data_IF_479523112092
#
_entry.id   IF_479523112092
#
_cell.length_a   1.000
_cell.length_b   1.000
_cell.length_c   1.000
_cell.angle_alpha   90.00
_cell.angle_beta   90.00
_cell.angle_gamma   90.00
#
_symmetry.space_group_name_H-M   'P 1'
#
loop_
_entity.id
_entity.type
_entity.pdbx_description
1 polymer ?
#
# COMPACT_ATOMS: atom_id res chain seq x y z
N UNK A 1 3.72 -18.78 -39.46
CA UNK A 1 2.79 -17.90 -39.76
C UNK A 1 3.48 -16.72 -38.88
N UNK A 2 3.61 -15.55 -40.33
CA UNK A 2 4.11 -14.46 -39.83
C UNK A 2 3.22 -13.08 -39.87
N UNK A 3 2.96 -12.75 -38.72
CA UNK A 3 2.60 -11.32 -38.51
C UNK A 3 3.08 -10.14 -38.21
N UNK A 4 2.52 -9.00 -38.51
CA UNK A 4 3.08 -7.31 -37.96
C UNK A 4 2.78 -6.78 -37.22
N UNK A 5 3.70 -6.47 -36.52
CA UNK A 5 3.98 -6.01 -34.71
C UNK A 5 4.05 -4.77 -35.00
N UNK A 6 2.84 -3.61 -35.20
CA UNK A 6 3.03 -2.30 -35.07
C UNK A 6 3.42 -1.97 -33.31
N UNK A 7 4.21 -1.00 -32.84
CA UNK A 7 4.61 -0.11 -31.57
C UNK A 7 3.91 1.17 -31.95
N UNK A 8 2.79 1.24 -30.76
CA UNK A 8 2.48 2.09 -30.50
C UNK A 8 3.19 2.50 -29.53
N UNK A 9 3.85 4.01 -29.03
CA UNK A 9 4.54 4.20 -27.68
C UNK A 9 4.82 5.80 -27.66
N UNK A 10 5.01 6.41 -26.87
CA UNK A 10 5.51 7.28 -26.83
C UNK A 10 7.04 7.51 -26.59
N UNK A 11 7.80 6.71 -26.81
CA UNK A 11 9.17 6.39 -26.16
C UNK A 11 10.20 6.21 -27.94
N UNK A 12 11.27 6.31 -27.93
CA UNK A 12 12.08 5.69 -28.54
C UNK A 12 12.40 4.75 -28.69
N UNK A 13 11.66 3.47 -29.53
CA UNK A 13 12.32 1.82 -28.98
C UNK A 13 13.69 1.90 -29.56
N UNK A 14 14.32 0.81 -28.67
CA UNK A 14 16.08 0.78 -29.48
C UNK A 14 16.40 0.82 -31.15
N UNK A 15 14.94 0.29 -32.13
CA UNK A 15 14.99 0.29 -33.25
C UNK A 15 14.13 1.30 -33.71
N UNK A 16 14.81 1.81 -34.74
CA UNK A 16 14.20 2.89 -35.66
C UNK A 16 12.73 2.37 -36.13
N UNK A 17 12.59 1.08 -36.42
CA UNK A 17 11.19 0.66 -37.17
C UNK A 17 10.25 0.29 -36.13
N UNK A 18 9.07 1.28 -36.23
CA UNK A 18 7.99 1.12 -35.29
C UNK A 18 7.03 -0.32 -35.65
N UNK A 19 7.47 -0.92 -36.67
CA UNK A 19 7.04 -2.06 -36.96
C UNK A 19 8.08 -3.46 -37.00
N UNK A 20 7.86 -4.81 -36.52
CA UNK A 20 8.49 -5.98 -36.20
C UNK A 20 7.77 -6.85 -37.07
N UNK A 21 8.41 -7.78 -37.57
CA UNK A 21 7.33 -9.22 -37.94
C UNK A 21 8.25 -10.42 -36.75
N UNK A 22 7.33 -11.21 -36.51
CA UNK A 22 7.30 -12.17 -35.26
C UNK A 22 6.55 -13.24 -36.31
N UNK A 23 7.03 -14.14 -36.67
CA UNK A 23 6.58 -15.65 -36.87
C UNK A 23 5.42 -16.53 -34.99
N UNK A 24 4.31 -16.68 -35.86
CA UNK A 24 3.95 -17.39 -34.80
C UNK A 24 3.73 -18.44 -34.23
N UNK A 25 4.47 -19.25 -34.88
CA UNK A 25 4.90 -21.20 -34.57
C UNK A 25 5.34 -20.77 -33.16
N UNK A 26 5.17 -22.35 -32.91
CA UNK A 26 5.54 -22.11 -31.60
C UNK A 26 4.63 -21.53 -30.43
N UNK A 27 3.91 -20.52 -30.64
CA UNK A 27 3.47 -19.54 -29.59
C UNK A 27 1.88 -20.17 -29.23
N UNK A 28 1.54 -20.34 -28.13
CA UNK A 28 0.00 -20.90 -27.46
C UNK A 28 -0.79 -19.53 -27.26
N UNK A 29 -0.25 -18.53 -26.70
CA UNK A 29 -0.91 -17.98 -26.00
C UNK A 29 -0.40 -16.12 -26.59
N UNK A 30 -1.23 -15.45 -25.97
CA UNK A 30 -0.45 -13.53 -26.38
C UNK A 30 0.46 -13.59 -24.92
N UNK A 31 0.48 -14.42 -24.03
CA UNK A 31 1.76 -14.38 -23.03
C UNK A 31 2.80 -14.80 -23.68
N UNK A 32 2.82 -15.81 -24.14
CA UNK A 32 4.10 -16.34 -24.92
C UNK A 32 4.75 -15.47 -26.16
N UNK A 33 3.77 -14.48 -27.01
CA UNK A 33 4.16 -13.15 -27.92
C UNK A 33 4.37 -12.41 -26.85
N UNK A 34 4.47 -12.14 -26.25
CA UNK A 34 4.28 -10.94 -24.67
C UNK A 34 5.93 -10.88 -24.60
N UNK A 35 6.38 -12.72 -24.21
CA UNK A 35 7.38 -12.97 -24.09
C UNK A 35 8.25 -13.04 -24.64
N UNK A 36 8.10 -13.22 -26.09
CA UNK A 36 8.96 -13.35 -27.13
C UNK A 36 9.29 -11.89 -27.71
N UNK A 37 8.41 -10.63 -27.66
CA UNK A 37 8.45 -9.86 -28.10
C UNK A 37 9.42 -8.89 -26.92
N UNK A 38 9.49 -9.14 -25.66
CA UNK A 38 10.11 -8.52 -24.46
C UNK A 38 11.93 -8.36 -25.29
N UNK A 39 12.76 -9.49 -24.89
CA UNK A 39 14.07 -8.86 -25.43
C UNK A 39 13.89 -8.23 -26.96
N UNK A 40 12.99 -8.13 -27.76
CA UNK A 40 13.27 -7.27 -29.13
C UNK A 40 12.68 -5.92 -28.88
N UNK A 41 12.23 -5.40 -27.59
CA UNK A 41 11.81 -4.26 -27.13
C UNK A 41 12.24 -3.65 -26.84
N UNK A 42 13.02 -4.01 -25.38
CA UNK A 42 13.19 -3.92 -23.94
C UNK A 42 12.27 -3.59 -23.02
N UNK A 43 11.12 -4.46 -23.20
CA UNK A 43 9.99 -3.89 -22.32
C UNK A 43 9.44 -5.12 -21.87
N UNK A 44 8.95 -4.68 -20.27
CA UNK A 44 8.58 -6.08 -19.45
C UNK A 44 7.19 -6.56 -20.30
N UNK A 45 7.09 -8.11 -20.18
CA UNK A 45 6.10 -8.84 -20.78
C UNK A 45 4.59 -8.09 -20.06
N UNK A 46 4.65 -8.00 -18.98
CA UNK A 46 3.69 -7.53 -17.85
C UNK A 46 2.81 -6.26 -18.10
N UNK A 47 4.15 -5.12 -18.86
CA UNK A 47 3.64 -3.90 -19.40
C UNK A 47 2.98 -3.49 -21.06
N UNK A 48 3.45 -4.76 -21.49
CA UNK A 48 2.78 -4.78 -23.14
C UNK A 48 0.73 -4.61 -22.86
N UNK A 49 0.44 -4.02 -23.52
CA UNK A 49 -1.11 -4.24 -24.16
C UNK A 49 -0.74 -4.70 -25.56
N UNK A 50 -2.06 -5.86 -26.07
CA UNK A 50 -1.74 -6.30 -27.18
C UNK A 50 -3.11 -5.97 -27.52
N UNK A 51 -3.26 -5.41 -28.60
CA UNK A 51 -4.52 -5.68 -29.77
C UNK A 51 -4.48 -6.16 -30.94
N UNK A 52 -5.70 -6.96 -31.18
CA UNK A 52 -5.72 -7.07 -32.45
C UNK A 52 -6.28 -6.42 -33.90
N UNK A 53 -5.42 -6.12 -35.25
CA UNK A 53 -6.15 -5.57 -35.96
C UNK A 53 -7.00 -5.63 -36.75
N UNK A 54 -8.54 -6.13 -36.40
CA UNK A 54 -9.26 -6.74 -37.68
C UNK A 54 -10.59 -5.77 -37.34
N UNK A 55 -10.69 -5.18 -38.37
CA UNK A 55 -11.33 -3.75 -38.83
C UNK A 55 -12.78 -4.23 -38.20
N UNK A 56 -12.97 -2.84 -37.73
CA UNK A 56 -14.30 -2.56 -36.75
C UNK A 56 -14.08 -1.93 -35.50
N UNK A 57 -14.03 -0.64 -35.29
CA UNK A 57 -13.92 0.68 -34.38
C UNK A 57 -13.89 0.04 -32.92
N UNK A 58 -13.75 -1.30 -32.29
CA UNK A 58 -13.06 -0.94 -30.83
C UNK A 58 -12.30 -2.67 -31.01
N UNK A 59 -10.95 -2.58 -30.96
CA UNK A 59 -9.77 -3.55 -30.82
C UNK A 59 -9.89 -3.98 -29.65
N UNK A 60 -10.61 -5.02 -28.70
CA UNK A 60 -10.81 -5.22 -27.47
C UNK A 60 -8.99 -5.54 -27.01
N UNK A 61 -8.50 -5.31 -25.69
CA UNK A 61 -7.26 -5.15 -25.17
C UNK A 61 -7.06 -6.83 -25.37
N UNK A 62 -6.22 -7.36 -25.22
CA UNK A 62 -6.15 -9.40 -25.25
C UNK A 62 -5.78 -9.85 -24.28
N UNK A 63 -6.03 -10.46 -23.52
CA UNK A 63 -5.15 -10.77 -21.94
C UNK A 63 -4.58 -12.03 -22.13
N UNK A 64 -3.59 -11.76 -21.43
CA UNK A 64 -2.12 -13.43 -21.61
C UNK A 64 -2.90 -14.54 -21.56
N UNK A 65 -3.59 -14.76 -21.41
CA UNK A 65 -4.41 -16.34 -20.83
C UNK A 65 -4.49 -16.85 -22.63
N UNK A 66 -5.47 -15.60 -23.56
CA UNK A 66 -6.10 -15.78 -24.68
C UNK A 66 -5.29 -16.42 -25.74
N UNK A 67 -5.63 -17.59 -25.95
CA UNK A 67 -4.60 -18.55 -26.90
C UNK A 67 -4.59 -18.23 -28.34
N UNK A 68 -3.44 -18.49 -29.39
CA UNK A 68 -3.50 -17.52 -30.69
C UNK A 68 -4.42 -18.24 -31.66
N UNK A 69 -4.23 -19.78 -31.53
CA UNK A 69 -5.27 -20.30 -32.23
C UNK A 69 -6.38 -19.37 -31.82
N UNK A 70 -7.40 -19.26 -30.93
CA UNK A 70 -8.59 -18.65 -31.42
C UNK A 70 -8.52 -16.99 -31.68
N UNK A 71 -7.75 -16.71 -32.15
CA UNK A 71 -7.70 -15.07 -32.73
C UNK A 71 -7.81 -15.02 -34.41
N UNK A 72 -8.21 -16.14 -35.06
CA UNK A 72 -8.29 -16.20 -36.34
C UNK A 72 -7.41 -15.76 -37.49
N UNK A 73 -6.15 -15.50 -36.39
CA UNK A 73 -4.97 -14.89 -37.05
C UNK A 73 -4.78 -15.20 -38.79
N UNK A 74 -4.40 -14.49 -39.58
CA UNK A 74 -3.97 -14.57 -40.66
C UNK A 74 -2.24 -14.18 -40.97
N UNK A 75 -1.78 -14.84 -41.99
CA UNK A 75 -0.27 -14.14 -42.83
C UNK A 75 -0.54 -12.86 -42.77
N UNK A 76 0.72 -11.56 -42.49
CA UNK A 76 0.15 -10.13 -42.76
C UNK A 76 -0.30 -9.25 -41.70
N UNK A 77 -1.41 -10.25 -40.83
CA UNK A 77 -2.34 -9.56 -40.13
C UNK A 77 -1.50 -8.62 -38.77
N UNK A 78 -1.89 -7.75 -38.61
CA UNK A 78 -1.04 -6.84 -37.90
C UNK A 78 -1.97 -6.65 -35.99
N UNK A 79 -0.68 -6.94 -35.25
CA UNK A 79 -1.35 -6.48 -33.77
C UNK A 79 -0.57 -5.17 -33.11
N UNK A 80 -1.39 -4.59 -32.86
CA UNK A 80 -0.86 -3.26 -32.09
C UNK A 80 -0.02 -3.51 -30.56
N UNK A 81 0.98 -3.21 -30.41
CA UNK A 81 1.32 -3.24 -29.31
C UNK A 81 1.81 -1.95 -28.00
N UNK A 82 1.31 -1.64 -27.70
CA UNK A 82 1.19 -0.27 -26.37
C UNK A 82 2.16 -0.60 -24.63
N UNK A 83 3.25 -0.36 -24.21
CA UNK A 83 3.65 -0.19 -23.33
C UNK A 83 4.28 1.18 -23.11
N UNK A 84 4.30 1.39 -21.50
CA UNK A 84 4.47 2.92 -20.74
C UNK A 84 6.28 3.06 -21.16
N UNK A 85 7.36 2.14 -20.77
CA UNK A 85 8.76 2.66 -21.33
C UNK A 85 9.10 1.55 -21.17
N UNK A 86 10.68 1.55 -21.82
CA UNK A 86 11.91 0.36 -21.87
C UNK A 86 12.36 0.26 -20.32
N UNK A 87 12.95 -0.79 -20.46
CA UNK A 87 13.56 -1.42 -19.10
C UNK A 87 14.48 -1.74 -19.13
N UNK A 88 15.78 -1.59 -18.51
CA UNK A 88 17.03 -2.36 -18.49
C UNK A 88 17.27 -3.68 -18.35
N UNK A 89 16.91 -4.53 -18.89
CA UNK A 89 16.84 -6.17 -19.57
C UNK A 89 18.04 -6.66 -18.82
N UNK A 90 19.15 -6.40 -19.73
CA UNK A 90 20.46 -6.87 -19.48
C UNK A 90 20.93 -7.00 -17.88
N UNK A 91 20.64 -5.62 -17.47
CA UNK A 91 21.43 -5.30 -16.07
C UNK A 91 20.66 -6.13 -15.07
N UNK A 92 19.43 -5.74 -15.09
CA UNK A 92 18.25 -6.28 -14.44
C UNK A 92 18.52 -7.78 -14.12
N UNK A 93 18.38 -8.56 -15.56
CA UNK A 93 18.50 -9.86 -16.07
C UNK A 93 19.84 -10.46 -15.06
N UNK A 94 20.96 -10.10 -15.14
CA UNK A 94 22.18 -10.04 -14.77
C UNK A 94 22.27 -10.04 -13.15
N UNK A 95 21.70 -9.09 -12.59
CA UNK A 95 21.07 -8.88 -11.17
C UNK A 95 20.51 -10.00 -10.66
N UNK A 96 19.33 -10.39 -11.04
CA UNK A 96 18.92 -11.01 -10.63
C UNK A 96 18.90 -12.78 -10.69
N UNK A 97 20.51 -12.64 -11.61
CA UNK A 97 21.25 -14.21 -11.76
C UNK A 97 22.15 -14.06 -10.36
N UNK A 98 22.77 -13.07 -10.20
CA UNK A 98 23.11 -13.01 -8.84
C UNK A 98 22.72 -13.36 -7.73
N UNK A 99 21.32 -12.91 -7.83
CA UNK A 99 20.53 -13.31 -6.15
C UNK A 99 20.52 -15.11 -6.33
N UNK A 100 19.92 -14.98 -8.04
CA UNK A 100 19.30 -16.51 -8.07
C UNK A 100 20.80 -17.11 -7.26
N UNK A 101 22.01 -17.35 -7.47
CA UNK A 101 23.04 -17.68 -7.45
C UNK A 101 23.47 -17.39 -5.99
N UNK A 102 23.21 -16.50 -5.21
CA UNK A 102 23.23 -16.54 -3.89
C UNK A 102 22.12 -17.34 -2.97
N UNK A 103 20.96 -17.26 -3.54
CA UNK A 103 19.71 -18.11 -2.70
C UNK A 103 20.05 -19.40 -3.00
N UNK A 104 20.76 -19.62 -3.92
CA UNK A 104 20.92 -21.02 -4.37
C UNK A 104 21.87 -21.92 -3.42
N UNK A 105 23.38 -21.03 -3.52
CA UNK A 105 24.92 -21.69 -3.33
C UNK A 105 24.29 -20.96 -1.30
N UNK A 106 23.86 -20.12 -1.06
CA UNK A 106 24.18 -19.85 0.26
C UNK A 106 22.31 -19.67 1.20
N UNK A 107 21.29 -19.86 0.27
CA UNK A 107 20.38 -19.89 1.41
C UNK A 107 20.02 -21.49 1.26
N UNK A 108 19.69 -22.26 0.23
CA UNK A 108 19.01 -23.88 0.31
C UNK A 108 20.23 -24.05 0.92
N UNK A 109 21.49 -24.27 0.70
CA UNK A 109 22.64 -24.93 0.93
C UNK A 109 22.53 -24.94 3.01
N UNK A 110 22.18 -23.87 3.04
CA UNK A 110 21.98 -23.48 4.69
C UNK A 110 20.83 -23.87 5.02
N UNK A 111 19.76 -23.91 4.25
CA UNK A 111 18.28 -24.26 5.18
C UNK A 111 17.96 -25.39 5.14
N UNK A 112 18.88 -26.42 4.68
CA UNK A 112 18.48 -27.82 4.33
C UNK A 112 19.89 -28.73 5.55
N UNK A 113 20.65 -27.96 6.10
CA UNK A 113 21.60 -28.28 7.04
C UNK A 113 20.57 -27.98 8.59
N UNK A 114 20.49 -28.70 9.01
CA UNK A 114 20.16 -29.18 10.76
C UNK A 114 20.87 -27.84 11.05
N UNK A 115 20.39 -26.69 11.83
CA UNK A 115 21.13 -26.18 13.35
C UNK A 115 22.83 -25.97 12.94
N UNK A 116 22.73 -24.97 12.61
CA UNK A 116 23.68 -23.81 12.89
C UNK A 116 23.40 -23.06 14.29
N UNK A 117 24.30 -24.03 15.07
CA UNK A 117 23.94 -23.99 16.72
C UNK A 117 24.44 -22.27 16.73
N UNK A 118 24.13 -21.42 17.62
CA UNK A 118 23.96 -20.02 17.83
C UNK A 118 25.43 -19.79 18.09
N UNK A 119 26.41 -20.61 17.85
CA UNK A 119 27.26 -20.18 18.09
C UNK A 119 28.02 -21.00 16.66
N UNK A 120 28.05 -19.97 15.75
CA UNK A 120 29.23 -20.55 14.65
C UNK A 120 30.60 -20.07 14.65
N UNK A 121 31.64 -20.77 15.54
CA UNK A 121 33.00 -20.13 15.57
C UNK A 121 32.87 -18.99 14.48
N UNK A 122 33.07 -17.73 14.25
CA UNK A 122 33.03 -16.54 13.03
C UNK A 122 34.85 -16.85 12.56
N UNK A 123 35.71 -17.44 12.98
CA UNK A 123 37.10 -18.06 12.93
C UNK A 123 37.33 -18.48 11.49
N UNK A 124 36.03 -19.94 11.12
CA UNK A 124 36.25 -20.16 10.14
C UNK A 124 35.96 -19.72 8.68
N UNK A 125 37.05 -20.38 8.24
CA UNK A 125 36.79 -19.88 6.55
C UNK A 125 35.04 -19.58 5.73
N UNK A 126 34.65 -21.14 6.45
CA UNK A 126 33.56 -20.70 6.15
C UNK A 126 32.34 -19.84 6.12
N UNK A 127 32.28 -19.17 7.93
CA UNK A 127 31.76 -17.75 7.92
C UNK A 127 31.95 -16.45 7.19
N UNK A 128 33.18 -16.72 7.06
CA UNK A 128 33.39 -15.37 6.65
C UNK A 128 33.60 -15.54 4.57
N UNK A 129 33.51 -16.00 3.70
CA UNK A 129 32.88 -16.90 3.13
C UNK A 129 31.76 -16.36 2.56
N UNK A 130 30.53 -16.66 3.67
CA UNK A 130 29.04 -16.22 3.51
C UNK A 130 29.39 -15.06 3.67
N UNK A 131 29.94 -14.40 4.97
CA UNK A 131 29.50 -12.63 4.76
C UNK A 131 29.73 -12.18 4.26
N UNK A 132 31.25 -12.58 3.12
CA UNK A 132 31.18 -11.84 1.63
C UNK A 132 29.74 -11.91 0.88
N UNK A 133 29.85 -13.12 0.81
CA UNK A 133 28.76 -13.15 -0.38
C UNK A 133 27.24 -12.63 0.05
N UNK A 134 27.44 -12.54 0.97
CA UNK A 134 26.05 -11.69 1.71
C UNK A 134 26.40 -10.34 1.45
N UNK A 135 27.39 -9.37 1.77
CA UNK A 135 27.53 -8.23 1.52
C UNK A 135 27.97 -7.87 -0.20
N UNK A 136 28.26 -8.99 -0.45
CA UNK A 136 28.32 -8.89 -2.01
C UNK A 136 26.98 -8.38 -2.67
N UNK A 137 25.75 -9.16 -1.95
CA UNK A 137 24.27 -9.29 -2.47
C UNK A 137 23.61 -7.96 -2.04
N UNK A 138 23.94 -7.50 -0.93
CA UNK A 138 23.34 -6.55 -0.29
C UNK A 138 23.81 -5.14 -1.01
N UNK A 139 25.15 -5.08 -1.56
CA UNK A 139 25.87 -4.49 -1.90
C UNK A 139 25.39 -3.60 -3.37
N UNK A 140 24.96 -5.04 -3.80
CA UNK A 140 24.25 -5.13 -5.83
C UNK A 140 23.19 -4.77 -5.29
N UNK A 141 22.41 -4.82 -4.46
CA UNK A 141 20.85 -4.46 -3.68
C UNK A 141 20.67 -3.10 -3.89
N UNK A 142 21.55 -2.77 -2.99
CA UNK A 142 21.97 -1.10 -2.47
C UNK A 142 21.91 -0.24 -3.94
N UNK A 143 22.81 -0.81 -4.78
CA UNK A 143 23.25 -0.09 -6.08
C UNK A 143 21.82 -0.06 -7.23
N UNK A 144 21.34 -1.77 -7.34
CA UNK A 144 19.95 -1.60 -8.21
C UNK A 144 19.08 -0.83 -7.55
N UNK A 145 18.69 -0.59 -6.27
CA UNK A 145 17.95 0.16 -6.02
C UNK A 145 18.02 1.79 -5.86
N UNK A 146 19.22 2.21 -5.77
CA UNK A 146 19.54 3.60 -6.21
C UNK A 146 19.66 3.90 -7.32
N UNK A 147 20.21 3.07 -8.44
CA UNK A 147 20.78 3.45 -9.79
C UNK A 147 19.37 2.94 -10.82
N UNK A 148 18.58 2.05 -10.38
CA UNK A 148 17.30 1.30 -11.72
C UNK A 148 15.85 1.42 -11.04
N UNK A 149 15.76 1.82 -9.41
CA UNK A 149 14.59 2.06 -8.98
C UNK A 149 13.88 3.70 -8.52
N UNK A 150 15.18 4.10 -8.97
CA UNK A 150 14.87 5.51 -8.37
C UNK A 150 15.17 6.92 -9.50
N UNK A 151 14.28 7.55 -9.64
CA UNK A 151 13.45 8.05 -8.96
C UNK A 151 11.95 7.10 -9.46
N UNK A 152 11.09 7.33 -8.07
CA UNK A 152 9.98 6.28 -8.43
C UNK A 152 8.95 6.66 -9.18
N UNK A 153 8.82 7.90 -9.37
CA UNK A 153 7.65 8.65 -10.38
C UNK A 153 8.09 7.96 -11.73
N UNK A 154 8.93 7.94 -11.94
CA UNK A 154 9.65 7.77 -13.22
C UNK A 154 9.42 6.79 -14.12
N UNK A 155 8.84 6.55 -15.63
CA UNK A 155 8.49 5.74 -16.05
C UNK A 155 9.21 4.56 -16.45
N UNK A 156 10.39 4.87 -16.37
CA UNK A 156 11.89 3.84 -16.73
C UNK A 156 12.23 2.91 -15.63
N UNK A 157 12.06 3.72 -14.00
CA UNK A 157 12.17 2.95 -13.34
C UNK A 157 10.74 2.06 -12.62
N UNK A 158 9.79 2.70 -12.68
CA UNK A 158 8.53 1.65 -12.99
C UNK A 158 8.82 0.42 -14.08
N UNK A 159 9.33 0.61 -15.12
CA UNK A 159 9.23 -0.67 -16.16
C UNK A 159 10.50 -1.09 -15.52
N UNK A 160 11.66 -0.71 -14.67
CA UNK A 160 12.45 -1.72 -13.90
C UNK A 160 11.90 -2.71 -12.83
N UNK A 161 11.24 -1.98 -11.81
CA UNK A 161 10.44 -2.89 -11.14
C UNK A 161 9.43 -3.59 -11.40
N UNK A 162 8.59 -3.58 -12.66
CA UNK A 162 8.06 -4.31 -13.16
C UNK A 162 8.20 -5.58 -13.66
N UNK A 163 9.35 -5.48 -14.48
CA UNK A 163 10.31 -6.10 -15.31
C UNK A 163 11.15 -7.70 -13.99
N UNK A 164 11.20 -6.48 -12.75
CA UNK A 164 12.23 -7.64 -11.31
C UNK A 164 10.99 -8.18 -11.13
N UNK A 165 9.80 -7.82 -10.56
CA UNK A 165 8.62 -8.76 -10.31
C UNK A 165 8.12 -9.85 -10.67
N UNK A 166 8.12 -9.57 -12.22
CA UNK A 166 7.99 -10.29 -12.91
C UNK A 166 8.77 -11.71 -13.30
N UNK A 167 9.97 -11.65 -13.09
CA UNK A 167 11.32 -12.28 -13.30
C UNK A 167 11.40 -13.15 -11.71
N UNK A 168 10.46 -13.04 -10.67
CA UNK A 168 10.58 -13.33 -9.98
C UNK A 168 11.57 -12.74 -8.52
N UNK A 169 11.84 -11.22 -9.01
CA UNK A 169 12.94 -10.81 -8.43
C UNK A 169 12.10 -10.36 -6.32
N UNK A 170 11.06 -10.46 -6.16
CA UNK A 170 10.34 -10.53 -5.09
C UNK A 170 10.55 -11.02 -4.12
N UNK A 171 10.64 -12.97 -4.58
CA UNK A 171 10.50 -14.21 -4.20
C UNK A 171 11.92 -14.21 -4.15
N UNK A 172 12.76 -13.85 -4.75
CA UNK A 172 14.26 -14.05 -4.09
C UNK A 172 14.97 -12.94 -2.84
N UNK A 173 13.99 -11.81 -3.07
CA UNK A 173 14.44 -10.61 -2.14
C UNK A 173 14.17 -11.46 -1.02
N UNK A 174 12.39 -12.01 -0.72
CA UNK A 174 12.13 -12.82 0.37
C UNK A 174 12.74 -13.42 0.98
N UNK A 175 13.56 -14.59 0.06
CA UNK A 175 14.46 -15.74 0.95
C UNK A 175 15.79 -14.98 1.24
N UNK A 176 16.43 -13.83 0.77
CA UNK A 176 17.15 -13.37 0.70
C UNK A 176 17.43 -12.43 2.49
N UNK A 177 16.09 -11.87 2.56
CA UNK A 177 15.26 -11.40 3.82
C UNK A 177 15.24 -12.24 5.15
N UNK A 178 14.33 -13.46 4.84
CA UNK A 178 14.36 -14.68 5.28
C UNK A 178 16.09 -15.43 6.24
N UNK A 179 17.00 -15.01 4.97
CA UNK A 179 17.72 -15.56 5.54
C UNK A 179 18.72 -14.80 6.86
N UNK A 180 18.65 -13.45 6.07
CA UNK A 180 19.09 -11.72 7.36
C UNK A 180 18.84 -12.26 8.51
N UNK A 181 16.98 -11.96 8.02
CA UNK A 181 16.05 -12.33 9.45
C UNK A 181 16.65 -13.22 10.56
N UNK A 182 16.91 -14.24 10.09
CA UNK A 182 17.86 -15.37 11.11
C UNK A 182 19.22 -15.35 11.67
N UNK A 183 19.61 -13.85 11.25
CA UNK A 183 21.46 -13.95 11.25
C UNK A 183 21.64 -12.27 11.54
N UNK A 184 22.45 -12.32 12.29
CA UNK A 184 22.91 -10.67 12.46
C UNK A 184 23.00 -9.55 11.36
N UNK A 185 22.74 -9.84 10.06
CA UNK A 185 22.68 -9.30 8.87
C UNK A 185 21.70 -8.01 9.13
N UNK A 186 21.72 -7.19 8.65
CA UNK A 186 20.89 -5.49 8.22
C UNK A 186 20.01 -5.97 7.16
N UNK A 187 18.76 -5.89 7.34
CA UNK A 187 18.31 -5.85 5.76
C UNK A 187 18.03 -4.73 5.13
N UNK A 188 17.90 -4.82 4.00
CA UNK A 188 18.36 -3.91 2.94
C UNK A 188 16.74 -2.98 2.48
N UNK A 189 15.99 -2.30 3.88
CA UNK A 189 14.88 -2.27 3.65
C UNK A 189 14.10 -0.92 2.42
N UNK A 190 15.02 -0.62 1.36
CA UNK A 190 14.57 -0.09 0.44
C UNK A 190 13.42 -0.29 -0.82
N UNK A 191 13.06 -1.78 -0.41
CA UNK A 191 12.27 -2.66 -1.38
C UNK A 191 10.95 -3.03 -1.29
N UNK A 192 10.38 -2.50 0.45
CA UNK A 192 9.18 -2.58 0.85
C UNK A 192 8.10 -1.92 -0.06
N UNK A 193 8.68 -0.89 -1.03
CA UNK A 193 7.86 0.32 -1.91
C UNK A 193 7.39 -0.76 -3.05
N UNK A 194 8.12 -2.25 -3.58
CA UNK A 194 7.77 -2.46 -4.41
C UNK A 194 6.30 -2.68 -4.34
N UNK A 195 5.60 -3.05 -5.62
CA UNK A 195 3.98 -4.23 -5.56
C UNK A 195 4.26 -5.15 -5.06
N UNK A 196 2.90 -5.94 -4.50
CA UNK A 196 2.95 -6.87 -3.58
C UNK A 196 3.96 -7.24 -2.55
N UNK A 197 5.23 -7.11 -2.69
CA UNK A 197 6.51 -7.41 -1.20
C UNK A 197 5.83 -6.89 -0.44
N UNK A 198 4.99 -6.46 -0.18
CA UNK A 198 4.56 -6.15 1.49
C UNK A 198 3.98 -7.48 1.77
N UNK A 199 3.05 -7.81 1.19
CA UNK A 199 2.28 -9.09 1.51
C UNK A 199 3.59 -10.49 1.57
N UNK A 200 4.37 -10.11 0.92
CA UNK A 200 5.23 -11.44 0.85
C UNK A 200 5.92 -11.35 1.94
N UNK A 201 6.60 -9.98 2.51
CA UNK A 201 6.68 -9.72 3.92
C UNK A 201 6.27 -9.85 5.07
N UNK A 202 4.82 -9.74 5.13
CA UNK A 202 3.78 -9.99 6.23
C UNK A 202 3.97 -11.50 6.21
N UNK A 203 3.61 -12.14 5.12
CA UNK A 203 3.35 -13.45 5.17
C UNK A 203 4.37 -14.55 6.03
N UNK A 204 5.59 -13.51 5.83
CA UNK A 204 6.97 -14.24 6.74
C UNK A 204 7.58 -13.51 8.59
N UNK A 205 6.76 -14.53 9.34
CA UNK A 205 6.82 -14.18 10.71
C UNK A 205 8.36 -13.62 11.22
N UNK A 206 9.26 -14.52 10.35
CA UNK A 206 10.45 -14.23 11.19
C UNK A 206 11.14 -13.07 10.86
N UNK A 207 10.82 -12.36 9.11
CA UNK A 207 10.99 -11.00 8.78
C UNK A 207 10.71 -10.07 9.38
N UNK A 208 9.06 -9.85 9.72
CA UNK A 208 8.13 -8.96 10.87
C UNK A 208 8.89 -9.05 12.17
N UNK A 209 9.73 -9.92 12.91
CA UNK A 209 9.67 -10.03 14.11
C UNK A 209 10.97 -9.46 13.68
N UNK A 210 11.87 -9.67 13.23
CA UNK A 210 13.45 -8.89 12.88
C UNK A 210 13.22 -7.36 12.70
N UNK A 211 11.81 -6.77 11.39
CA UNK A 211 12.15 -5.56 11.46
C UNK A 211 11.62 -4.73 12.70
N UNK A 212 10.83 -5.69 13.48
CA UNK A 212 9.77 -5.27 14.77
C UNK A 212 11.40 -4.68 16.12
N UNK A 213 12.53 -5.73 15.73
CA UNK A 213 13.59 -5.93 16.54
C UNK A 213 14.35 -5.64 16.34
N UNK A 214 14.92 -4.64 14.54
CA UNK A 214 15.28 -3.77 13.94
C UNK A 214 15.10 -1.83 15.03
N UNK A 215 13.76 -1.90 14.82
CA UNK A 215 12.97 -0.63 15.57
C UNK A 215 13.75 0.18 16.69
N UNK A 216 14.24 -0.76 17.62
CA UNK A 216 14.99 -0.69 18.59
C UNK A 216 16.37 -1.19 18.92
N UNK A 217 16.93 -2.17 18.19
CA UNK A 217 18.11 -2.60 18.25
C UNK A 217 18.91 -2.19 16.92
N UNK A 218 18.48 -1.26 15.78
CA UNK A 218 19.17 -1.18 14.70
C UNK A 218 20.43 -0.14 15.14
N UNK A 219 21.86 -0.25 14.27
CA UNK A 219 22.59 0.11 14.56
C UNK A 219 23.09 1.48 14.29
N UNK A 220 22.51 2.27 13.90
CA UNK A 220 21.94 4.08 13.70
C UNK A 220 20.47 4.33 13.79
N UNK A 221 19.72 5.44 13.68
CA UNK A 221 18.48 6.14 13.95
C UNK A 221 17.98 5.51 12.35
N UNK A 222 18.50 5.83 11.54
CA UNK A 222 18.00 5.22 9.87
C UNK A 222 17.70 3.99 9.74
N UNK A 223 18.39 2.80 10.03
CA UNK A 223 18.01 1.69 10.82
C UNK A 223 16.50 1.39 11.23
N UNK A 224 16.46 2.15 12.27
CA UNK A 224 15.79 2.25 13.27
C UNK A 224 13.90 2.64 12.68
N UNK A 225 14.52 3.57 11.59
CA UNK A 225 13.45 4.75 10.82
C UNK A 225 12.86 4.10 9.81
N UNK A 226 13.85 3.02 9.03
CA UNK A 226 13.43 2.39 7.87
C UNK A 226 12.73 1.31 8.04
N UNK A 227 13.29 0.37 8.96
CA UNK A 227 12.58 -0.66 9.49
C UNK A 227 10.74 -0.48 10.17
N UNK A 228 10.87 0.52 10.80
CA UNK A 228 9.25 1.66 11.27
C UNK A 228 7.98 1.79 10.11
N UNK A 229 9.25 2.14 8.86
CA UNK A 229 8.75 2.75 7.53
C UNK A 229 7.96 1.87 6.78
N UNK A 230 9.08 0.23 7.14
CA UNK A 230 8.70 -0.81 6.09
C UNK A 230 7.67 -1.90 7.02
N UNK A 231 7.14 -0.94 8.51
CA UNK A 231 6.50 -2.01 8.97
C UNK A 231 4.84 -0.93 8.26
N UNK A 232 4.87 -0.11 8.31
CA UNK A 232 4.40 1.06 8.26
C UNK A 232 3.57 0.95 6.49
N UNK A 233 4.41 0.45 5.84
CA UNK A 233 4.41 0.37 4.31
C UNK A 233 3.28 -1.27 4.36
N UNK A 234 3.64 -2.06 5.12
CA UNK A 234 3.13 -3.32 4.95
C UNK A 234 1.30 -3.21 5.14
N UNK A 235 1.15 -2.32 6.59
CA UNK A 235 -0.01 -2.23 7.16
C UNK A 235 -0.91 -1.20 6.49
N UNK A 236 -0.05 -0.63 4.75
CA UNK A 236 -1.38 0.20 3.74
C UNK A 236 -2.14 -0.87 2.87
N UNK A 237 -1.20 -1.98 2.74
CA UNK A 237 -1.57 -3.16 2.12
C UNK A 237 -2.87 -4.13 2.61
N UNK A 238 -3.84 -4.02 1.71
CA UNK A 238 -4.91 -4.61 3.02
C UNK A 238 -5.07 -6.04 3.05
N UNK A 239 -4.06 -7.15 2.13
CA UNK A 239 -3.86 -8.20 2.24
C UNK A 239 -2.90 -8.65 3.62
N UNK A 240 -1.56 -7.51 3.10
CA UNK A 240 -0.86 -7.69 4.45
C UNK A 240 -1.04 -7.58 5.65
N UNK A 241 -1.78 -6.26 5.82
CA UNK A 241 -2.23 -6.24 6.79
C UNK A 241 -3.61 -6.94 7.89
N UNK A 242 -4.18 -7.76 7.33
CA UNK A 242 -4.85 -9.26 7.56
C UNK A 242 -3.51 -10.08 8.28
N UNK A 243 -2.37 -10.22 7.20
CA UNK A 243 -1.59 -11.03 7.51
C UNK A 243 -0.92 -10.66 9.17
N UNK A 244 -0.87 -9.22 9.17
CA UNK A 244 -0.14 -8.91 10.76
C UNK A 244 -0.99 -8.85 11.75
N UNK A 245 -2.10 -9.18 11.36
CA UNK A 245 -2.76 -9.07 12.58
C UNK A 245 -2.90 -10.72 12.91
N UNK A 246 -2.90 -11.80 11.97
CA UNK A 246 -2.84 -13.05 12.33
C UNK A 246 -1.67 -13.20 12.73
N UNK A 247 -0.42 -12.78 12.72
CA UNK A 247 0.57 -12.77 12.91
C UNK A 247 0.75 -12.72 14.28
N UNK A 248 0.02 -11.49 14.80
CA UNK A 248 -0.17 -10.80 16.12
C UNK A 248 0.87 -9.67 16.10
N UNK A 249 1.39 -9.39 15.10
CA UNK A 249 3.06 -8.69 15.20
C UNK A 249 2.40 -6.71 15.59
N UNK A 250 1.03 -6.35 15.32
CA UNK A 250 0.84 -5.52 15.85
C UNK A 250 0.92 -5.30 17.31
N UNK A 251 0.69 -6.23 17.96
CA UNK A 251 0.57 -6.41 19.39
C UNK A 251 1.88 -6.04 20.02
N UNK A 252 2.86 -6.22 19.54
CA UNK A 252 4.22 -6.12 19.77
C UNK A 252 4.69 -4.60 19.23
N UNK A 253 4.61 -4.15 18.61
CA UNK A 253 3.86 -2.59 17.91
C UNK A 253 3.63 -1.94 18.84
N UNK A 254 2.23 -2.29 19.41
CA UNK A 254 1.32 -1.51 20.65
C UNK A 254 2.05 -1.82 22.12
N UNK A 255 2.62 -2.66 22.64
CA UNK A 255 3.38 -3.19 23.67
C UNK A 255 4.19 -2.03 23.60
N UNK A 256 5.32 -2.18 22.50
CA UNK A 256 6.70 -0.88 22.47
C UNK A 256 6.07 0.74 22.71
N UNK A 257 4.89 1.20 21.89
CA UNK A 257 4.39 2.22 21.33
C UNK A 257 3.55 2.81 23.01
N UNK A 258 3.20 1.57 23.48
CA UNK A 258 3.21 1.86 25.20
C UNK A 258 3.90 2.90 25.91
N UNK A 259 5.03 2.93 25.98
CA UNK A 259 6.00 3.56 26.38
C UNK A 259 5.64 5.17 26.38
N UNK A 260 4.92 5.51 25.04
CA UNK A 260 4.41 6.99 24.69
C UNK A 260 3.85 7.37 25.84
N UNK A 261 2.74 6.94 26.64
CA UNK A 261 2.17 7.30 27.57
C UNK A 261 2.60 7.67 29.13
N UNK A 262 3.76 7.04 29.18
CA UNK A 262 5.06 7.47 30.49
C UNK A 262 5.71 8.15 29.67
N UNK A 263 5.98 8.75 28.65
CA UNK A 263 6.81 9.92 28.17
C UNK A 263 6.60 11.24 28.76
N UNK A 264 5.05 11.56 28.77
CA UNK A 264 4.34 12.75 29.46
C UNK A 264 4.90 13.67 28.54
N UNK A 265 5.97 14.46 28.42
CA UNK A 265 6.95 15.51 27.20
C UNK A 265 8.42 14.78 26.53
N UNK A 266 8.71 14.09 27.42
CA UNK A 266 10.35 13.63 26.96
C UNK A 266 10.42 12.46 26.42
N UNK A 267 9.85 12.66 25.06
CA UNK A 267 10.78 11.49 24.15
C UNK A 267 12.05 10.57 24.15
N UNK A 268 13.15 11.39 24.90
CA UNK A 268 14.23 11.13 24.72
C UNK A 268 14.49 9.76 25.93
N UNK A 269 13.30 9.32 26.54
CA UNK A 269 13.33 8.11 27.55
C UNK A 269 13.27 6.65 26.73
N UNK A 270 12.54 6.92 25.41
CA UNK A 270 11.76 5.92 24.66
C UNK A 270 13.25 5.32 24.13
N UNK A 271 12.83 3.51 23.98
CA UNK A 271 14.31 3.02 23.51
C UNK A 271 14.52 3.73 21.67
N UNK A 272 13.82 4.15 21.17
CA UNK A 272 13.15 4.62 19.77
C UNK A 272 13.31 5.75 19.60
N UNK A 273 13.92 6.51 18.38
CA UNK A 273 13.44 8.20 17.75
C UNK A 273 12.06 8.30 17.75
N UNK A 274 11.65 9.24 17.77
CA UNK A 274 10.65 10.17 16.78
C UNK A 274 10.13 10.30 15.72
N UNK A 275 10.55 9.45 14.86
CA UNK A 275 10.43 9.25 13.30
C UNK A 275 10.08 7.62 13.55
N UNK A 276 10.65 6.60 14.95
CA UNK A 276 9.88 5.21 14.99
C UNK A 276 8.50 5.15 15.45
N UNK A 277 8.48 6.19 16.61
CA UNK A 277 7.26 6.53 16.76
C UNK A 277 5.96 6.62 16.22
N UNK A 278 6.13 8.12 15.08
CA UNK A 278 5.28 8.24 14.29
C UNK A 278 4.63 7.83 13.28
N UNK A 279 5.98 6.25 13.02
CA UNK A 279 5.56 5.52 11.91
C UNK A 279 4.73 4.23 12.67
N UNK A 280 5.13 4.08 13.79
CA UNK A 280 4.27 2.82 14.81
C UNK A 280 2.50 3.64 15.41
N UNK A 281 2.91 5.01 15.13
CA UNK A 281 1.60 5.21 15.14
C UNK A 281 0.34 5.43 13.95
N UNK A 282 0.99 5.71 12.55
CA UNK A 282 0.62 5.22 11.29
C UNK A 282 0.70 4.03 10.92
N UNK A 283 1.39 2.75 11.49
CA UNK A 283 0.73 1.54 11.85
C UNK A 283 -0.45 1.05 12.34
N UNK A 284 -0.27 1.48 13.84
CA UNK A 284 -1.55 1.40 14.51
C UNK A 284 -2.76 1.76 14.13
N UNK A 285 -2.78 2.81 13.53
CA UNK A 285 -3.90 3.84 12.94
C UNK A 285 -4.45 2.79 11.58
N UNK A 286 -3.66 2.68 11.06
CA UNK A 286 -4.10 2.05 9.96
C UNK A 286 -4.33 0.57 9.81
N UNK A 287 -4.04 -0.53 10.97
CA UNK A 287 -4.62 -1.43 11.35
C UNK A 287 -5.80 -1.59 11.91
N UNK A 288 -6.14 -0.16 12.66
CA UNK A 288 -7.58 -0.20 13.74
C UNK A 288 -8.53 0.31 12.10
N UNK A 289 -8.03 1.17 11.61
CA UNK A 289 -8.98 1.61 10.07
C UNK A 289 -9.34 0.67 8.99
N UNK A 290 -8.98 -0.88 9.44
CA UNK A 290 -8.99 -1.41 8.27
C UNK A 290 -10.70 -2.02 7.79
N UNK A 291 -11.00 -1.66 6.86
CA UNK A 291 -12.55 -1.85 6.46
C UNK A 291 -13.13 -3.48 6.86
N UNK A 292 -12.17 -4.46 7.25
CA UNK A 292 -13.14 -5.24 7.42
C UNK A 292 -13.80 -5.37 9.17
N UNK A 293 -15.03 -5.40 9.46
CA UNK A 293 -15.53 -5.49 10.73
C UNK A 293 -14.55 -6.90 11.83
N UNK A 294 -15.01 -6.19 13.36
CA UNK A 294 -13.93 -7.25 14.37
C UNK A 294 -12.92 -7.79 13.88
N UNK A 295 -11.64 -7.28 12.93
CA UNK A 295 -10.18 -7.85 13.25
C UNK A 295 -9.69 -7.53 14.28
N UNK A 296 -9.88 -6.67 15.09
CA UNK A 296 -9.51 -6.70 17.07
C UNK A 296 -10.36 -6.24 18.04
N UNK A 297 -10.03 -6.75 18.70
CA UNK A 297 -10.60 -6.98 20.01
C UNK A 297 -11.09 -5.47 20.47
N UNK A 298 -11.90 -4.96 21.56
CA UNK A 298 -12.33 -3.49 22.16
C UNK A 298 -10.98 -3.10 22.73
N UNK A 299 -10.82 -3.99 23.82
CA UNK A 299 -9.52 -3.24 24.72
C UNK A 299 -8.57 -3.20 24.05
N UNK A 300 -8.24 -3.26 22.71
CA UNK A 300 -6.83 -3.28 21.74
C UNK A 300 -7.04 -2.42 21.26
N UNK A 301 -8.41 -2.05 20.82
CA UNK A 301 -8.38 -0.79 20.11
C UNK A 301 -8.63 0.80 21.19
N UNK A 302 -8.90 0.18 22.58
CA UNK A 302 -8.94 1.42 23.67
C UNK A 302 -7.29 1.69 23.77
N UNK A 303 -6.37 0.71 23.74
CA UNK A 303 -5.05 0.52 24.24
C UNK A 303 -4.06 1.53 22.96
N UNK A 304 -4.91 1.28 21.46
CA UNK A 304 -4.37 1.96 20.58
C UNK A 304 -4.56 3.25 20.64
N UNK A 305 -5.85 3.68 20.41
CA UNK A 305 -6.38 4.89 20.80
C UNK A 305 -5.61 5.92 21.65
N UNK A 306 -5.38 5.19 22.95
CA UNK A 306 -4.58 5.89 23.93
C UNK A 306 -2.79 6.06 23.01
N UNK A 307 -2.56 5.24 22.78
CA UNK A 307 -1.00 4.98 22.18
C UNK A 307 -0.90 6.74 21.62
N UNK A 308 -2.12 6.47 20.47
CA UNK A 308 -2.37 7.59 19.30
C UNK A 308 -2.71 9.05 20.54
N UNK A 309 -3.59 9.36 21.15
CA UNK A 309 -3.59 10.13 21.34
C UNK A 309 -2.35 11.05 22.02
N UNK A 310 -2.05 9.91 23.23
CA UNK A 310 -0.38 10.52 23.68
C UNK A 310 0.49 11.18 22.76
N UNK A 311 0.73 10.29 21.60
CA UNK A 311 1.62 10.52 20.36
C UNK A 311 1.26 11.97 20.21
N UNK A 312 -0.12 12.49 19.81
CA UNK A 312 -0.66 13.88 18.97
C UNK A 312 -0.49 15.05 20.56
N UNK A 313 -0.25 14.31 21.78
CA UNK A 313 0.22 15.49 22.70
C UNK A 313 1.08 15.79 22.88
N UNK A 314 2.34 14.56 22.61
CA UNK A 314 3.77 14.78 22.58
C UNK A 314 4.13 15.12 21.35
N UNK A 315 4.08 15.48 20.36
CA UNK A 315 4.77 15.46 19.13
C UNK A 315 3.86 16.66 18.04
N UNK A 316 4.32 17.57 17.85
CA UNK A 316 3.66 18.37 16.46
C UNK A 316 3.95 18.45 14.92
N UNK A 317 3.23 18.30 14.39
CA UNK A 317 3.26 18.30 12.95
C UNK A 317 4.63 18.78 12.37
N UNK A 318 5.12 20.40 12.43
CA UNK A 318 6.17 20.60 11.93
C UNK A 318 7.47 20.23 13.08
N UNK A 319 7.61 19.31 13.72
CA UNK A 319 8.44 18.35 14.29
C UNK A 319 8.49 17.31 13.15
N UNK A 320 8.06 16.88 13.12
CA UNK A 320 7.68 15.52 11.57
C UNK A 320 8.32 16.00 10.47
N UNK A 321 7.78 17.28 10.00
CA UNK A 321 7.58 17.59 8.58
C UNK A 321 9.24 18.42 8.96
N UNK A 322 9.76 18.96 9.75
CA UNK A 322 11.40 19.05 9.76
C UNK A 322 12.34 17.99 9.61
N UNK A 323 11.92 16.87 10.59
CA UNK A 323 12.70 15.45 10.29
C UNK A 323 12.47 15.09 8.76
N UNK A 324 11.32 15.27 7.91
CA UNK A 324 11.51 14.64 6.65
C UNK A 324 12.32 15.58 6.06
N UNK A 325 11.98 16.84 6.10
CA UNK A 325 12.94 18.12 4.99
C UNK A 325 14.71 17.34 5.09
N UNK A 326 15.10 17.75 6.69
CA UNK A 326 16.19 16.85 6.76
C UNK A 326 16.95 15.69 6.51
N UNK A 327 16.38 14.36 6.43
CA UNK A 327 15.98 13.71 5.93
C UNK A 327 15.61 13.07 4.56
N UNK A 328 14.98 14.31 3.67
CA UNK A 328 14.72 14.21 2.43
C UNK A 328 13.82 12.67 2.14
N UNK A 329 13.33 12.98 2.82
CA UNK A 329 11.77 11.65 2.95
C UNK A 329 11.15 12.09 1.59
N UNK A 330 11.04 11.61 0.44
CA UNK A 330 9.75 11.41 -0.55
C UNK A 330 8.72 10.94 -0.52
N UNK A 331 7.18 10.91 -0.51
CA UNK A 331 6.83 10.06 -0.79
C UNK A 331 6.34 9.48 -1.79
N UNK A 332 5.91 8.33 -1.83
CA UNK A 332 5.70 7.32 -3.54
C UNK A 332 3.93 7.75 -3.88
N UNK A 333 3.68 7.84 -2.25
CA UNK A 333 1.64 7.72 -2.67
C UNK A 333 1.36 8.76 -0.94
N UNK A 334 0.26 10.08 -1.08
CA UNK A 334 0.01 10.26 -0.39
C UNK A 334 -1.76 9.50 0.01
N UNK A 335 -1.79 8.61 -0.31
CA UNK A 335 -3.19 8.17 -0.28
C UNK A 335 -3.65 7.51 1.05
N UNK A 336 -2.36 7.49 1.56
CA UNK A 336 -2.67 6.31 3.25
C UNK A 336 -2.69 7.39 3.89
N UNK A 337 -2.59 8.39 4.19
CA UNK A 337 -2.61 9.51 4.81
C UNK A 337 -4.22 10.35 4.80
N UNK A 338 -4.35 10.27 3.41
CA UNK A 338 -5.75 10.71 3.12
C UNK A 338 -6.98 9.58 3.80
N UNK A 339 -6.77 8.53 3.54
CA UNK A 339 -7.75 7.35 3.74
C UNK A 339 -7.73 7.39 4.93
N UNK A 340 -6.64 7.36 6.02
CA UNK A 340 -6.60 7.75 7.66
C UNK A 340 -7.41 8.85 7.72
N UNK A 341 -7.12 9.82 7.61
CA UNK A 341 -7.82 11.13 8.04
C UNK A 341 -9.94 11.06 7.29
N UNK A 342 -9.97 10.15 6.46
CA UNK A 342 -11.53 9.98 5.98
C UNK A 342 -11.99 8.55 6.40
N UNK A 343 -11.29 8.06 7.70
CA UNK A 343 -11.66 6.45 7.67
C UNK A 343 -12.98 6.34 8.76
N UNK A 344 -13.92 7.78 8.83
CA UNK A 344 -14.78 7.43 9.85
C UNK A 344 -14.67 7.43 11.20
N UNK A 345 -15.75 7.55 11.32
CA UNK A 345 -15.94 7.05 13.53
C UNK A 345 -16.25 5.36 13.24
N UNK A 346 -14.88 4.59 14.03
CA UNK A 346 -14.65 3.40 14.20
C UNK A 346 -15.91 3.17 14.98
N UNK A 347 -17.15 2.76 14.68
CA UNK A 347 -18.48 2.62 15.64
C UNK A 347 -17.71 1.69 16.86
N UNK A 348 -18.16 2.56 17.81
CA UNK A 348 -18.46 1.46 19.00
C UNK A 348 -19.62 0.29 18.84
N UNK A 349 -19.25 -0.95 19.37
CA UNK A 349 -20.40 -1.77 19.69
C UNK A 349 -21.47 -1.28 20.06
N UNK A 350 -22.70 -1.05 19.72
CA UNK A 350 -23.49 -1.16 20.28
C UNK A 350 -23.62 -2.48 21.25
N UNK A 351 -23.84 -3.10 22.50
CA UNK A 351 -24.36 -3.82 23.03
C UNK A 351 -25.89 -4.14 22.29
N UNK A 352 -25.65 -5.22 22.16
CA UNK A 352 -27.12 -5.74 21.58
C UNK A 352 -28.30 -5.73 22.62
N UNK A 353 -27.99 -5.25 23.94
CA UNK A 353 -28.77 -5.42 25.27
C UNK A 353 -29.25 -3.55 25.54
N UNK A 354 -29.03 -2.81 24.37
CA UNK A 354 -29.65 -1.66 24.43
C UNK A 354 -31.08 -1.78 23.52
N UNK A 355 -31.34 -2.58 22.47
CA UNK A 355 -31.87 -2.86 21.60
C UNK A 355 -33.25 -3.35 22.32
N UNK A 356 -33.10 -3.89 23.30
CA UNK A 356 -34.38 -5.11 23.63
C UNK A 356 -34.85 -3.99 25.25
N UNK A 357 -34.50 -3.09 25.44
CA UNK A 357 -35.26 -2.12 26.86
C UNK A 357 -35.87 -1.07 26.21
N UNK A 358 -35.97 -0.90 24.75
CA UNK A 358 -37.26 0.19 24.50
C UNK A 358 -38.63 -0.58 24.05
N UNK A 359 -38.86 -1.70 24.30
CA UNK A 359 -39.98 -2.45 23.69
C UNK A 359 -41.43 -1.61 24.60
N UNK A 360 -42.21 -0.94 24.14
CA UNK A 360 -43.03 -0.99 25.30
C UNK A 360 -43.90 -2.49 25.19
N UNK A 361 -44.41 -2.58 26.68
CA UNK A 361 -44.73 -3.90 27.06
C UNK A 361 -46.48 -3.29 26.55
N UNK A 362 -46.99 -3.52 25.46
CA UNK A 362 -48.29 -3.69 25.60
C UNK A 362 -49.41 -5.21 25.91
N UNK A 363 -49.95 -5.16 27.27
CA UNK A 363 -50.25 -5.77 27.99
C UNK A 363 -51.69 -6.31 27.16
N UNK A 364 -51.60 -7.30 26.81
CA UNK A 364 -53.03 -7.57 26.09
C UNK A 364 -53.69 -8.10 26.56
N UNK A 365 -55.05 -7.52 27.45
CA UNK A 365 -55.64 -7.86 27.72
C UNK A 365 -56.93 -8.31 26.94
N UNK A 366 -57.26 -9.94 26.95
CA UNK A 366 -58.12 -11.35 26.12
C UNK A 366 -59.72 -11.01 26.72
N UNK A 367 -60.62 -9.97 25.90
CA UNK A 367 -62.05 -9.98 25.72
C UNK A 367 -62.57 -9.04 24.72
N UNK A 368 -62.93 -8.88 23.95
CA UNK A 368 -63.90 -8.83 23.22
C UNK A 368 -64.40 -8.70 21.68
N UNK A 369 -65.22 -9.60 21.37
CA UNK A 369 -65.11 -9.93 20.02
C UNK A 369 -65.91 -8.74 19.39
N UNK A 370 -66.12 -9.40 17.46
CA UNK A 370 -66.92 -8.90 16.63
C UNK A 370 -66.70 -7.27 15.60
N UNK A 371 -66.59 -7.53 14.16
CA UNK A 371 -67.36 -6.36 13.73
C UNK A 371 -66.48 -6.28 12.13
N UNK A 372 -66.73 -6.93 11.31
CA UNK A 372 -67.03 -6.40 9.94
C UNK A 372 -65.97 -4.72 9.37
N UNK A 373 -65.06 -5.17 8.33
CA UNK A 373 -65.15 -4.96 7.13
C UNK A 373 -64.30 -3.34 6.68
N UNK A 374 -63.79 -2.89 5.82
CA UNK A 374 -62.22 -2.72 5.27
C UNK A 374 -62.52 -0.69 4.69
N UNK A 375 -61.69 0.07 5.13
CA UNK A 375 -62.36 1.61 5.17
C UNK A 375 -60.94 2.14 4.79
N UNK A 376 -59.99 2.45 3.99
CA UNK A 376 -58.94 3.81 3.85
C UNK A 376 -59.16 4.50 4.20
N UNK A 377 -57.67 4.84 4.96
CA UNK A 377 -57.05 6.14 5.51
C UNK A 377 -55.94 6.11 5.75
N UNK A 378 -55.06 6.61 4.72
CA UNK A 378 -54.62 8.34 5.30
C UNK A 378 -53.68 8.32 5.64
N UNK A 379 -52.17 8.23 5.26
CA UNK A 379 -50.71 8.16 5.62
C UNK A 379 -50.41 9.65 6.26
N UNK A 380 -51.40 9.86 7.30
CA UNK A 380 -50.34 10.78 8.14
C UNK A 380 -49.63 10.31 9.38
N UNK A 381 -48.33 9.82 9.66
CA UNK A 381 -47.70 9.45 10.88
C UNK A 381 -46.57 10.39 10.92
N UNK A 382 -46.06 11.62 11.47
CA UNK A 382 -45.62 12.07 11.99
C UNK A 382 -44.05 11.28 12.38
N UNK A 383 -43.23 11.78 11.72
CA UNK A 383 -42.06 10.98 12.04
C UNK A 383 -40.90 12.12 13.11
N UNK A 384 -41.50 11.94 14.00
CA UNK A 384 -40.81 12.70 15.23
C UNK A 384 -39.41 12.12 15.48
N UNK A 385 -38.58 12.05 14.35
CA UNK A 385 -37.01 12.15 14.63
C UNK A 385 -36.48 12.98 14.57
N UNK A 386 -36.23 13.90 16.16
CA UNK A 386 -35.46 14.45 16.64
C UNK A 386 -34.00 13.60 17.52
N UNK A 387 -33.06 13.12 16.83
CA UNK A 387 -32.15 12.67 17.45
C UNK A 387 -31.46 13.90 17.14
N UNK A 388 -30.67 14.88 17.58
CA UNK A 388 -29.82 16.13 17.72
C UNK A 388 -28.43 15.10 17.17
N UNK A 389 -28.14 15.36 15.85
CA UNK A 389 -26.75 14.81 16.30
C UNK A 389 -25.81 15.56 15.92
N UNK A 390 -25.55 15.17 17.70
CA UNK A 390 -23.88 16.08 18.18
C UNK A 390 -22.97 16.13 17.03
N UNK A 391 -21.90 16.95 16.99
CA UNK A 391 -21.03 17.22 16.66
C UNK A 391 -19.84 16.06 16.75
N UNK A 392 -19.68 15.93 15.17
CA UNK A 392 -18.29 14.56 14.64
C UNK A 392 -17.30 14.82 15.67
N UNK A 393 -16.95 13.80 16.25
CA UNK A 393 -16.21 13.42 16.87
C UNK A 393 -14.83 13.05 16.11
N UNK A 394 -13.57 12.87 15.81
CA UNK A 394 -12.82 12.76 15.29
C UNK A 394 -11.90 11.50 16.06
N UNK A 395 -11.70 10.30 15.39
CA UNK A 395 -11.06 9.29 16.40
C UNK A 395 -10.01 9.60 16.14
N UNK A 396 -8.99 8.73 17.23
CA UNK A 396 -7.55 9.18 17.23
C UNK A 396 -6.96 9.06 16.06
N UNK A 397 -7.50 7.80 15.50
CA UNK A 397 -6.95 7.54 14.00
C UNK A 397 -6.88 8.45 12.78
N UNK A 398 -8.26 9.02 13.11
CA UNK A 398 -8.41 10.15 12.02
C UNK A 398 -7.46 11.31 12.23
N UNK A 399 -7.53 11.89 13.55
CA UNK A 399 -6.55 13.16 14.00
C UNK A 399 -5.15 12.33 13.79
N UNK A 400 -4.61 11.06 13.47
CA UNK A 400 -3.26 11.07 13.05
C UNK A 400 -3.03 11.50 11.25
N UNK A 401 -4.42 11.16 11.08
CA UNK A 401 -4.22 11.62 9.15
C UNK A 401 -4.44 12.53 9.22
N UNK A 402 -4.58 13.90 10.09
CA UNK A 402 -5.32 15.15 9.82
C UNK A 402 -3.28 15.59 10.28
N UNK A 403 -2.73 15.16 11.19
CA UNK A 403 -1.49 15.74 11.97
C UNK A 403 -0.77 15.41 10.91
N UNK A 404 -0.67 14.16 9.45
CA UNK A 404 -0.02 14.27 8.75
C UNK A 404 -0.19 15.08 7.62
N UNK A 405 -1.04 15.30 7.56
CA UNK A 405 -1.69 16.27 6.17
C UNK A 405 -0.93 17.66 6.37
N UNK A 406 -1.33 18.31 7.75
CA UNK A 406 -0.76 19.00 8.34
C UNK A 406 0.85 19.67 7.69
N UNK A 407 1.67 18.52 7.49
CA UNK A 407 3.33 18.59 7.38
C UNK A 407 3.23 17.88 5.74
N UNK A 408 2.24 17.41 5.30
CA UNK A 408 2.77 16.99 4.19
C UNK A 408 2.05 18.06 3.26
N UNK A 409 0.88 18.58 3.43
CA UNK A 409 0.54 19.16 1.98
C UNK A 409 1.27 21.19 2.22
N UNK A 410 2.59 20.80 2.60
CA UNK A 410 3.24 22.10 2.88
C UNK A 410 4.59 22.21 2.28
N UNK A 411 5.10 21.02 1.55
CA UNK A 411 6.05 21.00 0.72
C UNK A 411 5.87 21.18 -0.84
N UNK A 412 6.16 21.78 -1.38
CA UNK A 412 5.83 21.53 -3.03
C UNK A 412 6.20 20.35 -3.92
N UNK A 413 6.95 19.08 -3.41
CA UNK A 413 6.90 17.95 -3.91
C UNK A 413 5.74 17.01 -3.56
N UNK A 414 5.14 17.12 -2.50
CA UNK A 414 4.23 16.26 -2.14
C UNK A 414 2.74 17.40 -2.40
N UNK A 415 2.82 18.29 -2.85
CA UNK A 415 2.00 19.24 -3.55
C UNK A 415 1.14 18.79 -4.88
N UNK A 416 2.63 18.66 -5.42
CA UNK A 416 2.64 18.22 -7.45
C UNK A 416 1.86 16.47 -7.10
N UNK A 417 2.48 15.60 -6.03
CA UNK A 417 1.90 14.32 -5.66
C UNK A 417 0.80 14.36 -5.71
N UNK A 418 -0.40 15.11 -4.58
CA UNK A 418 -1.22 15.77 -4.50
C UNK A 418 -2.10 16.08 -5.91
N UNK A 419 -1.39 16.81 -6.67
CA UNK A 419 -1.98 16.94 -8.11
C UNK A 419 -2.11 15.97 -9.07
N UNK A 420 -0.66 14.95 -8.86
CA UNK A 420 -0.56 13.63 -9.63
C UNK A 420 -1.80 12.53 -9.44
N UNK A 421 -1.76 12.55 -7.94
CA UNK A 421 -2.76 11.25 -8.06
C UNK A 421 -4.31 11.47 -7.63
N UNK A 422 -4.41 13.17 -8.32
CA UNK A 422 -5.65 13.66 -8.67
C UNK A 422 -6.78 13.87 -6.43
N UNK A 423 -5.55 14.09 -5.66
CA UNK A 423 -6.40 14.13 -4.03
C UNK A 423 -6.20 15.39 -3.90
N UNK A 424 -6.26 16.80 -4.72
CA UNK A 424 -6.79 18.04 -4.14
C UNK A 424 -8.10 18.07 -3.43
N UNK A 425 -9.07 17.31 -4.37
CA UNK A 425 -10.56 17.64 -3.75
C UNK A 425 -10.57 17.05 -2.20
N UNK A 426 -9.85 15.61 -2.35
CA UNK A 426 -10.20 14.78 -1.35
C UNK A 426 -9.69 16.00 0.24
N UNK A 427 -8.39 16.44 0.23
CA UNK A 427 -7.68 17.13 0.74
C UNK A 427 -8.14 18.61 1.07
N UNK A 428 -9.06 18.94 0.31
CA UNK A 428 -10.04 20.01 0.53
C UNK A 428 -11.33 19.96 1.19
N UNK A 429 -11.88 18.63 1.00
CA UNK A 429 -13.04 18.11 1.31
C UNK A 429 -12.52 17.55 3.43
N UNK A 430 -11.69 17.73 3.65
CA UNK A 430 -11.13 17.26 4.83
C UNK A 430 -10.98 18.22 5.40
N UNK A 431 -9.83 19.20 4.88
CA UNK A 431 -9.92 20.46 5.58
C UNK A 431 -10.96 21.27 6.06
N UNK A 432 -11.92 21.47 5.09
CA UNK A 432 -13.92 21.61 5.17
C UNK A 432 -14.29 21.66 6.45
N UNK A 433 -14.21 20.27 6.49
CA UNK A 433 -14.87 19.40 7.34
C UNK A 433 -14.15 19.33 9.05
N UNK A 434 -12.90 19.45 9.08
CA UNK A 434 -12.10 19.86 10.00
C UNK A 434 -12.40 21.00 10.98
N UNK A 435 -12.23 22.23 10.02
CA UNK A 435 -12.16 23.86 10.15
C UNK A 435 -13.49 23.72 11.03
N UNK A 436 -14.45 22.63 11.02
CA UNK A 436 -16.27 22.92 11.92
C UNK A 436 -16.07 21.95 13.33
N UNK A 437 -14.99 20.91 13.16
CA UNK A 437 -14.44 20.23 14.59
C UNK A 437 -13.41 21.28 15.90
N UNK A 438 -14.07 22.12 16.39
CA UNK A 438 -13.23 22.81 17.66
C UNK A 438 -11.70 21.53 18.01
N UNK A 439 -11.91 20.85 17.63
CA UNK A 439 -11.19 19.63 18.77
C UNK A 439 -10.11 19.34 17.96
N UNK A 440 -10.13 19.54 16.29
CA UNK A 440 -8.74 18.84 15.65
C UNK A 440 -8.62 20.53 14.93
N UNK A 441 -8.86 21.71 15.34
CA UNK A 441 -8.66 23.04 14.71
C UNK A 441 -7.68 23.29 14.72
N UNK A 442 -5.97 22.61 15.36
CA UNK A 442 -4.89 23.06 15.39
C UNK A 442 -3.85 21.79 14.41
N UNK A 443 -5.12 20.56 13.95
CA UNK A 443 -4.82 19.67 13.06
C UNK A 443 -5.39 19.87 11.53
N UNK A 444 -5.78 21.33 11.28
CA UNK A 444 -6.24 21.22 10.08
C UNK A 444 -5.06 22.21 9.23
N UNK A 445 -4.91 21.45 7.94
CA UNK A 445 -3.60 21.42 6.81
C UNK A 445 -3.95 22.70 6.74
N UNK A 446 -3.00 24.02 6.02
CA UNK A 446 -2.85 24.72 5.48
C UNK A 446 -3.04 24.23 3.85
N UNK A 447 -4.01 25.04 3.04
CA UNK A 447 -3.91 24.62 2.24
C UNK A 447 -2.84 25.87 1.09
N UNK A 448 -2.14 26.39 1.18
CA UNK A 448 -1.09 27.58 0.07
C UNK A 448 -0.57 26.54 -0.61
N UNK A 449 -0.63 27.42 -1.45
CA UNK A 449 -0.98 26.82 -3.00
C UNK A 449 -1.54 25.86 -3.79
N UNK A 450 -2.33 25.43 -3.24
CA UNK A 450 -3.81 25.17 -3.97
C UNK A 450 -4.21 26.14 -4.74
N UNK A 451 -4.71 25.85 -5.73
CA UNK A 451 -5.81 26.75 -6.90
C UNK A 451 -7.51 26.65 -5.92
N UNK A 452 -7.81 25.56 -5.39
CA UNK A 452 -9.39 25.29 -5.09
C UNK A 452 -9.27 25.51 -3.93
N UNK A 453 -9.75 26.00 -3.18
CA UNK A 453 -10.37 26.26 -1.59
C UNK A 453 -11.60 25.80 -0.73
N UNK A 454 -12.74 25.72 -1.90
CA UNK A 454 -13.99 25.65 -1.89
C UNK A 454 -13.93 23.79 -2.08
N UNK A 455 -14.86 23.03 -1.32
CA UNK A 455 -15.08 21.71 -1.78
C UNK A 455 -15.53 21.20 -2.57
N UNK A 456 -15.21 20.88 -3.78
CA UNK A 456 -16.93 20.21 -4.75
C UNK A 456 -18.13 20.09 -4.23
N UNK A 457 -18.97 20.32 -5.09
CA UNK A 457 -20.08 20.67 -4.78
C UNK A 457 -20.68 18.87 -4.64
N UNK A 458 -21.28 18.39 -3.84
CA UNK A 458 -21.78 17.27 -3.46
C UNK A 458 -22.54 16.88 -4.85
N UNK A 459 -23.19 17.34 -5.84
CA UNK A 459 -23.81 17.19 -6.56
C UNK A 459 -22.67 17.14 -7.86
N UNK A 460 -21.84 17.47 -7.93
CA UNK A 460 -20.64 17.17 -8.46
C UNK A 460 -19.59 15.60 -8.43
N UNK A 461 -19.94 15.52 -6.59
CA UNK A 461 -19.26 14.07 -6.60
C UNK A 461 -19.96 13.04 -6.50
N UNK A 462 -21.22 13.40 -6.19
CA UNK A 462 -22.80 12.28 -7.01
C UNK A 462 -22.47 11.84 -8.32
N UNK A 463 -22.41 12.87 -9.17
CA UNK A 463 -21.83 12.60 -10.77
C UNK A 463 -21.04 12.02 -10.84
N UNK A 464 -20.18 12.18 -10.43
CA UNK A 464 -18.95 11.53 -10.99
C UNK A 464 -18.79 10.01 -10.18
N UNK A 465 -19.14 9.62 -8.82
CA UNK A 465 -19.70 8.40 -8.59
C UNK A 465 -20.49 7.60 -8.89
N UNK A 466 -21.39 8.06 -9.42
CA UNK A 466 -22.57 7.12 -10.31
C UNK A 466 -21.88 7.14 -11.52
N UNK A 467 -21.47 8.07 -12.32
CA UNK A 467 -20.32 8.16 -13.66
C UNK A 467 -19.73 6.79 -13.58
N UNK A 468 -18.72 6.78 -12.03
CA UNK A 468 -17.97 5.65 -12.50
C UNK A 468 -18.40 4.29 -11.91
N UNK A 469 -19.43 4.16 -10.89
CA UNK A 469 -20.34 3.06 -11.10
C UNK A 469 -21.15 2.34 -11.78
N UNK A 470 -21.89 3.33 -13.00
CA UNK A 470 -22.82 3.04 -13.95
C UNK A 470 -22.17 3.38 -14.93
N UNK A 471 -21.54 4.24 -15.68
CA UNK A 471 -21.21 4.74 -17.07
C UNK A 471 -20.74 3.76 -17.76
N UNK A 472 -21.19 3.24 -17.52
CA UNK A 472 -20.31 1.88 -18.81
C UNK A 472 -21.99 1.01 -18.88
N UNK A 473 -23.29 1.60 -18.36
CA UNK A 473 -24.50 0.57 -18.66
C UNK A 473 -25.32 1.80 -19.07
N UNK A 474 -25.14 2.83 -19.69
CA UNK A 474 -25.82 4.01 -20.05
C UNK A 474 -25.28 4.37 -21.46
N UNK A 475 -24.48 3.97 -22.62
CA UNK A 475 -23.99 3.58 -23.86
C UNK A 475 -24.67 2.28 -24.20
#
# INVERSE_FOLDING_TARGET
MEVKIHIETEFPVPYKTTDLKINLENLESIGDMKKKLQPLLSVAACDMSVYHKTQVLLSPKLENRKKISNLYVREGDTFIVKFISVCKLHFLSKFLDDMRAFVKDVCETFSEGDKIKECIDWNDDTASAIDNCYRTVLRSLEECAHNEFVPWNCRSTIANRHYFAQEGGLELLARIYNFASKKRYPLGVRYVELPDIQQILAENHEVLSKLLWLTSNGSDSYQKEVAANTLFCCSNHPKAARKIIENQCYRSVLEKAQGLELAREDLSALPFTTAVAYFFCLFLANIQTLPEENLLPYDEIQQINQVLEAFLHVVTPSKIGRFQEEHSYVWISLIPFLQLALAGPSRPFGTENERLQTRPQVSVDPRSEIGTQPGEKSCDAEISNNREIGPYNFSPAEKIGLFCLCHLANTPENRELFKKEKLEDYLICVCWFAQRCPEVADLTPKLDGFERLEPPRLESIAKAYLSKCFGEKIM
#
